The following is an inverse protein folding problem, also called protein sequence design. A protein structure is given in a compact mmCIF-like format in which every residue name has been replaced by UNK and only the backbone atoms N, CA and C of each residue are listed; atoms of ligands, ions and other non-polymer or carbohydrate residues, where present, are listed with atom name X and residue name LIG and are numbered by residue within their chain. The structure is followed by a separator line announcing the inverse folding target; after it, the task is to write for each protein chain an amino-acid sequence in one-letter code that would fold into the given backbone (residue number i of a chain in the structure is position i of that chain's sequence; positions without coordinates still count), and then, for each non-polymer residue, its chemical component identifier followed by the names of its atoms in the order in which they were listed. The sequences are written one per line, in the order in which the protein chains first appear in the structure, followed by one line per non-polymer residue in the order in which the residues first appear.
data_IF_391657054539
#
_entry.id   IF_391657054539
#
_cell.length_a   1.000
_cell.length_b   1.000
_cell.length_c   1.000
_cell.angle_alpha   90.00
_cell.angle_beta   90.00
_cell.angle_gamma   90.00
#
_symmetry.space_group_name_H-M   'P 1'
#
loop_
_entity.id
_entity.type
_entity.pdbx_description
1 polymer ?
#
# COMPACT_ATOMS: atom_id res chain seq x y z
N UNK A 1 12.63 -30.63 -19.91
CA UNK A 1 12.40 -32.43 -19.36
C UNK A 1 13.67 -32.81 -18.12
N UNK A 2 14.30 -32.97 -19.20
CA UNK A 2 16.20 -33.93 -18.21
C UNK A 2 16.55 -32.87 -17.07
N UNK A 3 16.27 -31.75 -17.29
CA UNK A 3 16.70 -30.58 -15.78
C UNK A 3 16.16 -30.49 -15.32
N UNK A 4 14.49 -30.71 -14.98
CA UNK A 4 13.89 -30.39 -13.67
C UNK A 4 14.27 -31.10 -12.13
N UNK A 5 15.25 -32.18 -12.32
CA UNK A 5 15.96 -32.24 -11.15
C UNK A 5 16.98 -31.56 -10.42
N UNK A 6 17.35 -30.98 -11.75
CA UNK A 6 18.45 -29.85 -11.33
C UNK A 6 17.97 -28.58 -11.23
N UNK A 7 16.50 -28.11 -11.26
CA UNK A 7 15.66 -27.19 -10.62
C UNK A 7 15.12 -27.23 -9.65
N UNK A 8 14.81 -28.61 -9.43
CA UNK A 8 14.43 -28.48 -8.00
C UNK A 8 15.52 -28.49 -6.70
N UNK A 9 16.28 -28.86 -7.23
CA UNK A 9 17.82 -28.76 -6.33
C UNK A 9 18.18 -27.12 -6.44
N UNK A 10 18.25 -26.64 -7.33
CA UNK A 10 18.56 -25.42 -7.47
C UNK A 10 17.33 -24.37 -6.90
N UNK A 11 16.40 -24.45 -6.38
CA UNK A 11 15.53 -23.87 -5.75
C UNK A 11 15.59 -24.26 -4.36
N UNK A 12 15.87 -25.80 -3.96
CA UNK A 12 16.30 -25.85 -2.61
C UNK A 12 17.12 -25.34 -2.01
N UNK A 13 18.66 -24.97 -2.60
CA UNK A 13 19.48 -24.73 -2.31
C UNK A 13 19.41 -23.15 -2.35
N UNK A 14 19.06 -22.40 -2.97
CA UNK A 14 18.29 -21.28 -3.19
C UNK A 14 18.13 -20.40 -2.27
N UNK A 15 16.71 -20.92 -1.66
CA UNK A 15 15.83 -21.12 -0.44
C UNK A 15 16.55 -21.21 0.45
N UNK A 16 17.39 -22.47 0.90
CA UNK A 16 18.29 -22.45 2.20
C UNK A 16 19.38 -21.46 2.37
N UNK A 17 20.19 -20.82 1.09
CA UNK A 17 21.16 -20.31 1.52
C UNK A 17 20.72 -18.62 1.68
N UNK A 18 19.37 -18.52 1.20
CA UNK A 18 19.32 -16.61 1.18
C UNK A 18 18.34 -16.85 2.89
N UNK A 19 18.15 -17.62 3.42
CA UNK A 19 17.29 -17.55 4.50
C UNK A 19 18.87 -17.86 5.36
N UNK A 20 19.68 -18.24 5.24
CA UNK A 20 20.95 -18.49 6.04
C UNK A 20 21.83 -16.74 5.97
N UNK A 21 21.03 -16.23 5.09
CA UNK A 21 22.31 -14.82 4.58
C UNK A 21 21.31 -13.88 5.04
N UNK A 22 20.28 -13.58 4.38
CA UNK A 22 18.82 -12.72 4.72
C UNK A 22 17.61 -13.41 5.32
N UNK A 23 17.27 -13.77 6.48
CA UNK A 23 16.66 -14.43 7.51
C UNK A 23 14.59 -14.49 6.73
N UNK A 24 14.72 -12.54 6.61
CA UNK A 24 12.93 -12.66 5.66
C UNK A 24 12.81 -12.61 4.43
N UNK A 25 13.93 -13.18 3.54
CA UNK A 25 13.57 -13.08 2.35
C UNK A 25 13.08 -14.13 1.91
N UNK A 26 12.37 -14.04 0.38
CA UNK A 26 11.18 -14.90 0.07
C UNK A 26 11.86 -15.54 -1.47
N UNK A 27 11.75 -16.64 -1.58
CA UNK A 27 11.53 -17.56 -2.79
C UNK A 27 10.16 -17.71 -3.55
N UNK A 28 9.83 -17.62 -4.20
CA UNK A 28 8.58 -17.07 -5.02
C UNK A 28 8.29 -17.95 -6.21
N UNK A 29 7.91 -19.69 -6.51
CA UNK A 29 7.69 -19.75 -7.36
C UNK A 29 6.78 -19.50 -8.54
N UNK A 30 6.94 -19.41 -9.43
CA UNK A 30 5.63 -18.93 -10.64
C UNK A 30 5.01 -20.41 -11.16
N UNK A 31 3.94 -20.49 -11.37
CA UNK A 31 3.06 -21.70 -11.70
C UNK A 31 3.36 -21.87 -13.38
N UNK A 32 4.30 -22.41 -13.40
CA UNK A 32 4.55 -22.58 -15.16
C UNK A 32 5.43 -23.45 -15.41
N UNK A 33 6.44 -24.15 -14.99
CA UNK A 33 7.28 -25.52 -14.82
C UNK A 33 6.58 -26.84 -14.24
N UNK A 34 5.93 -27.99 -14.81
CA UNK A 34 5.44 -28.89 -14.10
C UNK A 34 6.85 -29.46 -13.70
N UNK A 35 6.58 -30.70 -12.79
CA UNK A 35 6.89 -31.88 -12.05
C UNK A 35 7.72 -32.63 -13.25
N UNK A 36 7.13 -32.52 -14.33
CA UNK A 36 7.42 -33.17 -15.80
C UNK A 36 8.52 -32.70 -16.50
N UNK A 37 8.92 -31.30 -16.21
CA UNK A 37 9.94 -30.31 -17.02
C UNK A 37 8.64 -29.41 -18.43
N UNK A 38 7.57 -29.51 -18.32
CA UNK A 38 6.05 -29.27 -19.09
C UNK A 38 6.11 -28.04 -18.72
N UNK A 39 6.56 -26.67 -19.43
CA UNK A 39 6.04 -25.21 -19.98
C UNK A 39 4.27 -25.80 -19.71
N UNK A 40 3.68 -25.32 -18.56
CA UNK A 40 2.08 -25.83 -18.43
C UNK A 40 2.01 -24.88 -17.29
N UNK A 41 0.98 -23.53 -17.48
CA UNK A 41 -0.05 -23.18 -16.65
C UNK A 41 -1.35 -24.23 -15.92
N UNK A 42 -1.01 -24.14 -14.71
CA UNK A 42 -2.36 -25.11 -13.59
C UNK A 42 -3.34 -24.38 -13.46
N UNK A 43 -3.22 -22.91 -12.99
CA UNK A 43 -3.91 -22.04 -12.76
C UNK A 43 -4.31 -22.09 -11.02
N UNK A 44 -3.71 -23.06 -10.56
CA UNK A 44 -3.74 -23.92 -9.17
C UNK A 44 -2.41 -24.42 -8.39
N UNK A 45 -2.57 -24.43 -7.05
CA UNK A 45 -1.65 -25.31 -6.59
C UNK A 45 -2.09 -27.15 -6.57
N UNK A 46 -1.23 -27.75 -7.06
CA UNK A 46 -2.00 -29.07 -7.90
C UNK A 46 -0.67 -30.23 -7.75
N UNK A 47 -0.76 -31.44 -7.72
CA UNK A 47 0.38 -32.42 -8.14
C UNK A 47 0.81 -32.16 -8.71
N UNK A 48 1.16 -31.95 -9.63
CA UNK A 48 2.02 -31.33 -11.19
C UNK A 48 3.07 -30.05 -10.47
N UNK A 49 2.92 -29.07 -9.77
CA UNK A 49 3.62 -28.07 -8.98
C UNK A 49 4.03 -28.26 -7.94
N UNK A 50 3.16 -28.71 -6.90
CA UNK A 50 3.49 -28.69 -5.67
C UNK A 50 4.82 -29.00 -5.08
N UNK A 51 5.25 -30.08 -5.84
CA UNK A 51 7.09 -30.18 -5.68
C UNK A 51 8.08 -28.69 -5.78
N UNK A 52 7.90 -27.82 -6.54
CA UNK A 52 7.94 -26.57 -6.33
C UNK A 52 7.62 -25.73 -5.08
N UNK A 53 6.74 -25.60 -4.89
CA UNK A 53 6.00 -25.19 -3.62
C UNK A 53 6.36 -25.41 -2.41
N UNK A 54 6.85 -26.61 -2.51
CA UNK A 54 7.52 -27.70 -0.50
C UNK A 54 8.81 -26.88 -0.73
N UNK A 55 9.50 -26.48 -2.12
CA UNK A 55 10.99 -26.15 -2.30
C UNK A 55 11.33 -24.70 -1.74
N UNK A 56 10.24 -24.14 -1.68
CA UNK A 56 10.24 -22.87 -1.49
C UNK A 56 9.42 -22.21 -0.75
N UNK A 57 9.22 -20.67 -0.81
CA UNK A 57 8.50 -19.61 0.65
C UNK A 57 6.85 -19.58 0.27
N UNK A 58 6.75 -19.68 -1.47
CA UNK A 58 5.20 -19.99 -1.91
C UNK A 58 5.48 -19.58 -3.48
N UNK A 59 3.84 -20.16 -3.93
CA UNK A 59 3.76 -20.18 -5.36
C UNK A 59 2.68 -18.79 -6.06
N UNK A 60 3.12 -18.46 -6.47
CA UNK A 60 2.26 -17.40 -7.84
C UNK A 60 1.80 -18.29 -8.90
N UNK A 61 0.23 -18.61 -8.64
CA UNK A 61 -0.49 -18.76 -9.59
C UNK A 61 -0.67 -18.36 -10.93
N UNK A 62 -0.96 -19.13 -12.26
CA UNK A 62 -1.18 -17.83 -13.03
C UNK A 62 -2.93 -17.04 -12.89
N UNK A 63 -2.90 -16.55 -13.92
CA UNK A 63 -4.21 -15.51 -13.53
C UNK A 63 -5.68 -16.15 -14.13
N UNK A 64 -5.67 -17.42 -14.66
CA UNK A 64 -6.70 -18.13 -15.67
C UNK A 64 -7.34 -18.87 -14.71
N UNK A 65 -7.47 -18.38 -13.16
CA UNK A 65 -8.09 -19.42 -12.29
C UNK A 65 -9.27 -19.39 -12.10
N UNK A 66 -10.29 -20.33 -11.96
CA UNK A 66 -11.52 -20.64 -11.57
C UNK A 66 -11.81 -20.84 -10.00
N UNK A 67 -13.39 -20.66 -9.55
CA UNK A 67 -13.40 -21.07 -8.37
C UNK A 67 -13.06 -21.95 -7.52
N UNK A 68 -13.50 -23.22 -8.83
CA UNK A 68 -13.11 -24.74 -8.29
C UNK A 68 -11.27 -24.62 -7.59
N UNK A 69 -10.39 -24.00 -8.73
CA UNK A 69 -9.00 -24.02 -8.55
C UNK A 69 -8.31 -23.67 -7.56
N UNK A 70 -8.93 -22.73 -6.78
CA UNK A 70 -8.80 -21.64 -5.79
C UNK A 70 -9.29 -23.04 -4.35
N UNK A 71 -10.49 -23.32 -4.70
CA UNK A 71 -10.63 -24.42 -3.67
C UNK A 71 -10.01 -25.84 -3.36
N UNK A 72 -9.28 -26.20 -4.81
CA UNK A 72 -8.27 -27.04 -4.76
C UNK A 72 -6.81 -26.59 -4.57
N UNK A 73 -6.59 -25.60 -4.66
CA UNK A 73 -5.19 -24.68 -3.71
C UNK A 73 -4.87 -24.61 -2.74
N UNK A 74 -6.84 -24.18 -1.71
CA UNK A 74 -6.22 -24.34 -0.13
C UNK A 74 -6.36 -25.90 0.13
N UNK A 75 -7.17 -26.87 -0.50
CA UNK A 75 -6.79 -28.05 -0.09
C UNK A 75 -5.79 -28.78 0.11
N UNK A 76 -5.04 -28.42 -1.12
CA UNK A 76 -3.72 -28.72 -1.30
C UNK A 76 -2.35 -27.86 -0.95
N UNK A 77 -2.73 -26.56 -0.29
CA UNK A 77 -1.91 -26.13 0.52
C UNK A 77 -2.06 -26.71 1.97
N UNK A 78 -2.78 -26.82 2.56
CA UNK A 78 -3.52 -26.85 3.55
C UNK A 78 -3.70 -25.55 4.46
N UNK A 79 -3.94 -25.73 5.89
CA UNK A 79 -4.20 -24.55 6.66
C UNK A 79 -2.86 -23.95 6.99
N UNK A 80 -1.76 -24.40 6.70
CA UNK A 80 -0.35 -23.94 7.58
C UNK A 80 0.06 -23.09 6.37
N UNK A 81 -0.08 -23.32 4.69
CA UNK A 81 0.48 -22.89 3.83
C UNK A 81 -0.12 -22.20 3.10
N UNK A 82 -1.58 -21.54 3.15
CA UNK A 82 -2.59 -21.31 2.63
C UNK A 82 -2.39 -19.83 2.16
N UNK A 83 -1.29 -19.15 3.01
CA UNK A 83 -0.93 -17.88 2.48
C UNK A 83 0.60 -17.41 1.79
N UNK A 84 0.90 -18.92 1.52
CA UNK A 84 1.72 -18.78 0.76
C UNK A 84 1.77 -19.21 -1.12
N UNK A 85 0.30 -19.09 -0.56
CA UNK A 85 -0.45 -19.13 -2.49
C UNK A 85 -0.81 -17.93 -2.44
N UNK A 86 -0.17 -17.79 -3.65
CA UNK A 86 -0.58 -15.83 -4.06
C UNK A 86 -1.35 -15.96 -5.74
N UNK A 87 -2.71 -16.04 -5.59
CA UNK A 87 -3.31 -16.22 -6.44
C UNK A 87 -3.03 -14.63 -7.60
N UNK A 88 -3.01 -14.92 -8.70
CA UNK A 88 -2.34 -14.48 -9.60
C UNK A 88 -3.34 -13.04 -10.22
N UNK A 89 -3.40 -11.74 -10.30
CA UNK A 89 -4.63 -10.87 -10.53
C UNK A 89 -3.98 -10.10 -11.74
N UNK A 90 -3.98 -10.34 -13.07
CA UNK A 90 -3.78 -9.65 -14.30
C UNK A 90 -4.64 -8.62 -14.50
N UNK A 91 -4.00 -7.37 -14.32
CA UNK A 91 -4.79 -6.15 -14.43
C UNK A 91 -5.17 -5.94 -15.47
N UNK A 92 -4.10 -5.96 -16.67
CA UNK A 92 -4.48 -6.36 -18.42
C UNK A 92 -5.84 -7.15 -18.48
N UNK A 93 -6.61 -7.91 -17.16
CA UNK A 93 -7.54 -8.75 -17.74
C UNK A 93 -7.47 -10.40 -18.58
N UNK A 94 -6.25 -10.49 -19.12
CA UNK A 94 -5.92 -11.76 -20.14
C UNK A 94 -6.38 -12.50 -19.59
N UNK A 95 -7.78 -13.03 -19.37
CA UNK A 95 -8.86 -14.13 -18.92
C UNK A 95 -8.57 -13.90 -17.17
N UNK A 96 -8.34 -12.94 -16.47
CA UNK A 96 -8.45 -13.00 -15.20
C UNK A 96 -9.95 -13.06 -15.22
N UNK A 97 -10.09 -13.02 -13.84
CA UNK A 97 -11.92 -13.00 -12.82
C UNK A 97 -11.97 -12.05 -13.44
N UNK A 98 -12.95 -11.32 -13.67
CA UNK A 98 -13.57 -10.04 -13.38
C UNK A 98 -13.11 -9.16 -14.73
N UNK A 99 -12.38 -9.16 -14.81
CA UNK A 99 -11.49 -8.62 -16.47
C UNK A 99 -10.33 -7.85 -16.43
N UNK A 100 -9.65 -7.55 -14.88
CA UNK A 100 -8.93 -6.80 -14.72
C UNK A 100 -8.92 -5.27 -14.63
N UNK A 101 -7.97 -4.20 -14.82
CA UNK A 101 -8.39 -2.87 -15.04
C UNK A 101 -9.41 -2.46 -13.52
N UNK A 102 -10.30 -1.71 -13.55
CA UNK A 102 -10.98 -1.29 -12.87
C UNK A 102 -11.87 -2.31 -12.06
N UNK A 103 -11.81 -3.57 -12.74
CA UNK A 103 -12.27 -4.87 -11.73
C UNK A 103 -11.85 -5.41 -11.26
N UNK A 104 -10.47 -5.33 -11.45
CA UNK A 104 -9.37 -6.12 -10.53
C UNK A 104 -10.05 -6.55 -9.12
N UNK A 105 -10.43 -5.64 -8.28
CA UNK A 105 -11.02 -5.73 -7.25
C UNK A 105 -12.01 -7.03 -7.10
N UNK A 106 -12.66 -7.56 -8.15
CA UNK A 106 -13.66 -8.55 -8.36
C UNK A 106 -13.15 -9.89 -8.03
N UNK A 107 -11.71 -10.22 -8.30
CA UNK A 107 -10.80 -10.94 -8.25
C UNK A 107 -10.23 -10.73 -6.91
N UNK A 108 -9.61 -9.79 -6.32
CA UNK A 108 -9.50 -9.61 -5.21
C UNK A 108 -10.59 -10.39 -3.77
N UNK A 109 -11.87 -9.51 -4.18
CA UNK A 109 -12.90 -10.26 -3.49
C UNK A 109 -12.93 -11.53 -2.88
N UNK A 110 -13.16 -12.19 -4.32
CA UNK A 110 -12.98 -13.92 -4.30
C UNK A 110 -11.70 -14.20 -3.81
N UNK A 111 -10.92 -14.34 -3.80
CA UNK A 111 -9.74 -14.71 -3.33
C UNK A 111 -9.90 -14.44 -1.63
N UNK A 112 -10.11 -13.07 -1.76
CA UNK A 112 -10.09 -12.64 0.14
C UNK A 112 -11.46 -14.18 0.90
N UNK A 113 -11.97 -14.05 0.18
CA UNK A 113 -13.36 -14.95 0.45
C UNK A 113 -12.89 -16.52 0.40
N UNK A 114 -12.25 -17.05 -0.29
CA UNK A 114 -11.05 -18.07 0.19
C UNK A 114 -10.02 -18.35 1.12
N UNK A 115 -9.58 -17.16 1.38
CA UNK A 115 -8.34 -17.13 2.75
C UNK A 115 -7.20 -16.97 2.18
N UNK A 116 -6.98 -17.00 0.86
CA UNK A 116 -5.77 -17.47 0.17
C UNK A 116 -4.84 -15.53 -0.35
N UNK A 117 -3.84 -15.74 -0.63
CA UNK A 117 -2.99 -14.34 -0.80
C UNK A 117 -3.13 -14.11 -2.20
N UNK A 118 -2.88 -12.79 -2.66
CA UNK A 118 -2.97 -12.43 -4.29
C UNK A 118 -1.66 -11.78 -4.70
N UNK A 119 -1.44 -12.06 -6.34
CA UNK A 119 -0.41 -11.38 -6.59
C UNK A 119 -1.23 -10.69 -7.74
N UNK A 120 -0.53 -9.35 -7.53
CA UNK A 120 -1.06 -8.39 -8.40
C UNK A 120 0.09 -8.50 -9.70
N UNK A 121 -0.58 -8.14 -10.68
CA UNK A 121 0.37 -8.44 -12.01
C UNK A 121 0.13 -7.50 -13.03
N UNK A 122 1.25 -7.02 -13.50
CA UNK A 122 1.06 -5.72 -14.26
C UNK A 122 0.36 -4.53 -13.75
N UNK A 123 -0.08 -4.06 -12.33
CA UNK A 123 -0.46 -2.83 -11.90
C UNK A 123 -0.02 -1.12 -12.89
N UNK A 124 1.01 -1.89 -14.05
CA UNK A 124 1.43 -0.58 -14.96
C UNK A 124 0.23 -0.19 -15.90
N UNK A 125 -0.54 -1.11 -15.94
CA UNK A 125 -1.89 -0.89 -16.81
C UNK A 125 -2.27 0.53 -16.33
N UNK A 126 -2.78 1.46 -15.12
CA UNK A 126 -2.78 2.32 -14.47
C UNK A 126 -2.05 3.52 -15.96
N UNK A 127 -0.96 3.33 -16.00
CA UNK A 127 -0.01 4.61 -16.65
C UNK A 127 -0.20 4.19 -18.19
N UNK A 128 -0.24 2.81 -19.03
CA UNK A 128 -0.37 2.47 -20.35
C UNK A 128 -1.65 2.66 -20.63
N UNK A 129 -2.73 2.53 -19.48
CA UNK A 129 -4.34 2.66 -20.66
C UNK A 129 -5.11 4.17 -19.88
N UNK A 130 -4.26 4.69 -19.04
CA UNK A 130 -5.15 6.15 -18.61
C UNK A 130 -4.04 7.59 -18.96
N UNK A 131 -2.62 7.23 -19.03
CA UNK A 131 -1.84 7.83 -19.78
C UNK A 131 -1.00 9.01 -18.18
N UNK A 132 -0.07 9.47 -18.63
CA UNK A 132 0.87 10.47 -17.73
C UNK A 132 -0.12 11.21 -16.96
N UNK A 133 -0.80 12.27 -17.41
CA UNK A 133 -1.70 13.73 -17.28
C UNK A 133 -2.45 13.76 -16.04
N UNK A 134 -3.49 12.24 -15.92
CA UNK A 134 -3.99 11.62 -14.52
C UNK A 134 -3.91 10.82 -13.97
N UNK A 135 -2.44 10.62 -14.13
CA UNK A 135 -1.76 9.20 -13.35
C UNK A 135 -1.75 9.04 -11.94
N UNK A 136 -1.54 10.04 -11.25
CA UNK A 136 -1.26 10.27 -9.73
C UNK A 136 -2.82 9.96 -9.52
N UNK A 137 -3.86 10.28 -9.93
CA UNK A 137 -5.55 10.45 -9.58
C UNK A 137 -6.28 8.82 -9.91
N UNK A 138 -5.30 8.43 -10.91
CA UNK A 138 -6.03 7.37 -11.50
C UNK A 138 -5.21 5.96 -10.71
N UNK A 139 -4.15 6.16 -10.13
CA UNK A 139 -3.46 5.47 -9.67
C UNK A 139 -3.60 5.35 -8.36
N UNK A 140 -3.79 6.46 -7.54
CA UNK A 140 -4.99 6.70 -6.30
C UNK A 140 -6.37 6.05 -6.12
N UNK A 141 -7.46 6.18 -7.51
CA UNK A 141 -8.72 5.50 -7.19
C UNK A 141 -8.34 3.89 -7.50
N UNK A 142 -7.21 3.55 -8.31
CA UNK A 142 -6.78 2.06 -8.35
C UNK A 142 -6.44 1.23 -7.12
N UNK A 143 -5.54 2.18 -6.37
CA UNK A 143 -5.02 1.37 -5.47
C UNK A 143 -6.22 1.83 -3.95
N UNK A 144 -7.26 2.24 -4.40
CA UNK A 144 -8.51 3.01 -3.27
C UNK A 144 -9.44 1.84 -3.56
N UNK A 145 -9.70 1.14 -4.62
CA UNK A 145 -10.55 -0.07 -5.20
C UNK A 145 -10.16 -1.06 -4.58
N UNK A 146 -8.63 -1.65 -4.27
CA UNK A 146 -8.57 -2.76 -3.49
C UNK A 146 -7.58 -2.88 -2.63
N UNK A 147 -8.15 -1.28 -1.74
CA UNK A 147 -7.52 -1.31 -0.06
C UNK A 147 -7.85 -1.97 0.80
N UNK A 148 -9.92 -1.93 0.73
CA UNK A 148 -10.45 -2.84 1.21
C UNK A 148 -10.31 -4.72 1.30
N UNK A 149 -9.57 -4.96 0.40
CA UNK A 149 -9.01 -6.34 0.69
C UNK A 149 -7.48 -6.40 0.75
N UNK A 150 -6.73 -5.13 1.38
CA UNK A 150 -5.29 -5.51 1.71
C UNK A 150 -5.18 -5.21 3.21
N UNK A 151 -4.27 -6.01 3.57
CA UNK A 151 -3.85 -5.43 4.73
C UNK A 151 -2.85 -4.44 4.84
N UNK A 152 -3.14 -3.16 5.84
CA UNK A 152 -2.16 -2.03 5.98
C UNK A 152 -1.28 -2.53 6.72
N UNK A 153 0.68 -2.58 6.82
CA UNK A 153 1.27 -2.91 7.70
C UNK A 153 0.79 -2.01 8.72
N UNK A 154 1.52 -1.79 9.64
CA UNK A 154 1.47 -0.50 10.56
C UNK A 154 2.83 -0.38 10.89
N UNK A 155 3.06 1.22 11.08
CA UNK A 155 4.08 1.60 11.42
C UNK A 155 4.41 1.71 12.76
N UNK A 156 5.33 0.30 13.33
CA UNK A 156 5.87 0.39 14.92
C UNK A 156 6.66 0.66 15.52
N UNK A 157 7.41 2.00 14.81
CA UNK A 157 8.82 2.00 15.80
C UNK A 157 9.27 3.60 15.69
N UNK A 158 9.98 3.89 16.40
CA UNK A 158 10.37 5.61 16.46
C UNK A 158 12.19 5.35 16.37
N UNK A 159 11.99 6.58 15.64
CA UNK A 159 11.58 8.05 15.49
C UNK A 159 10.95 7.96 13.87
N UNK A 160 9.32 8.04 13.70
CA UNK A 160 8.57 8.24 12.61
C UNK A 160 8.89 9.52 12.04
N UNK A 161 9.20 9.56 10.94
CA UNK A 161 9.11 10.85 10.15
C UNK A 161 8.68 11.40 8.86
N UNK A 162 7.93 12.12 8.62
CA UNK A 162 7.61 11.96 7.03
C UNK A 162 7.61 13.62 6.66
N UNK A 163 7.76 13.97 5.52
CA UNK A 163 7.66 15.41 4.53
C UNK A 163 6.52 14.89 3.41
N UNK A 164 5.99 13.85 3.66
CA UNK A 164 4.95 13.02 2.67
C UNK A 164 5.42 13.25 1.08
N UNK A 165 6.68 13.43 1.19
CA UNK A 165 7.61 12.94 -0.10
C UNK A 165 7.60 11.87 -0.78
N UNK A 166 7.19 11.81 -1.78
CA UNK A 166 6.75 10.61 -2.69
C UNK A 166 7.98 10.32 -3.51
N UNK A 167 9.14 10.91 -3.03
CA UNK A 167 10.56 10.29 -4.20
C UNK A 167 10.39 11.16 -5.73
N UNK A 168 9.23 12.08 -5.77
CA UNK A 168 9.21 13.33 -6.95
C UNK A 168 8.92 14.76 -6.80
N UNK A 169 9.36 15.44 -7.55
CA UNK A 169 8.58 16.76 -7.85
C UNK A 169 8.86 17.81 -8.76
N UNK A 170 8.27 19.03 -8.38
CA UNK A 170 8.50 20.01 -9.59
C UNK A 170 9.86 20.69 -9.13
N UNK A 171 9.62 20.82 -8.21
CA UNK A 171 10.75 21.64 -7.39
C UNK A 171 11.77 20.81 -6.39
N UNK A 172 12.22 21.28 -5.29
CA UNK A 172 12.94 20.70 -4.33
C UNK A 172 13.23 21.87 -3.00
N UNK A 173 12.68 21.17 -2.42
CA UNK A 173 12.67 22.23 -1.18
C UNK A 173 13.42 21.70 0.07
N UNK A 174 13.89 22.78 1.13
CA UNK A 174 14.67 22.82 2.47
C UNK A 174 14.30 23.26 3.59
N UNK A 175 13.26 23.28 4.19
CA UNK A 175 12.86 23.83 5.42
C UNK A 175 11.81 24.76 4.57
N UNK A 176 11.50 24.87 3.88
CA UNK A 176 10.37 25.64 2.87
C UNK A 176 10.77 26.58 2.23
N UNK A 177 12.03 26.43 1.80
CA UNK A 177 12.82 27.35 1.11
C UNK A 177 13.15 26.79 -0.32
N UNK A 178 12.72 27.16 -1.65
CA UNK A 178 13.11 25.80 -2.66
C UNK A 178 14.40 25.84 -2.84
N UNK A 179 15.12 24.95 -3.50
CA UNK A 179 16.53 24.77 -3.28
C UNK A 179 16.83 24.72 -4.95
N UNK A 180 15.97 24.09 -5.51
CA UNK A 180 16.10 23.95 -6.69
C UNK A 180 14.49 23.83 -7.80
N UNK A 181 14.29 24.70 -8.95
CA UNK A 181 13.20 24.79 -9.48
C UNK A 181 13.66 24.10 -10.90
N UNK A 182 13.63 22.44 -10.62
CA UNK A 182 13.37 21.56 -12.08
C UNK A 182 13.00 20.12 -11.35
N UNK A 183 12.26 19.63 -12.50
CA UNK A 183 11.29 17.89 -12.12
C UNK A 183 12.74 17.17 -11.61
N UNK A 184 12.39 16.31 -10.63
CA UNK A 184 13.65 15.30 -10.17
C UNK A 184 12.47 14.27 -10.04
N UNK A 185 13.03 13.27 -10.01
CA UNK A 185 12.60 11.62 -9.53
C UNK A 185 14.06 10.43 -8.75
N UNK A 186 13.82 10.50 -7.39
CA UNK A 186 14.79 9.66 -6.53
C UNK A 186 13.77 8.76 -5.59
N UNK A 187 13.93 7.32 -5.73
CA UNK A 187 12.44 7.05 -5.19
C UNK A 187 13.24 6.69 -3.64
N UNK A 188 14.53 6.90 -3.66
CA UNK A 188 15.47 6.36 -2.20
C UNK A 188 14.70 7.63 -1.62
N UNK A 189 14.57 9.00 -2.01
CA UNK A 189 13.94 9.80 -1.65
C UNK A 189 12.27 9.76 -0.79
N UNK A 190 11.75 8.84 -0.71
CA UNK A 190 10.70 8.43 -0.65
C UNK A 190 10.31 8.31 0.55
N UNK A 191 9.36 9.36 1.37
CA UNK A 191 9.13 9.43 2.69
C UNK A 191 7.84 8.76 3.05
N UNK A 192 7.53 8.20 4.31
CA UNK A 192 6.08 7.36 4.88
C UNK A 192 5.19 7.95 4.01
N UNK A 193 4.22 7.54 3.67
CA UNK A 193 2.53 7.71 3.16
C UNK A 193 1.42 7.78 3.68
N UNK A 194 0.70 8.68 3.68
CA UNK A 194 -0.07 8.25 4.79
C UNK A 194 -0.88 6.61 4.27
N UNK A 195 -1.44 6.03 5.48
CA UNK A 195 -1.66 4.55 5.50
C UNK A 195 -3.14 4.29 5.27
N UNK A 196 -3.76 5.51 5.47
CA UNK A 196 -5.30 5.74 4.71
C UNK A 196 -5.79 6.98 3.49
N UNK A 197 -5.77 6.78 3.01
CA UNK A 197 -6.10 7.66 1.80
C UNK A 197 -7.90 8.60 1.79
N UNK A 198 -8.71 8.45 2.33
CA UNK A 198 -9.75 8.81 2.53
C UNK A 198 -10.56 8.59 3.53
N UNK A 199 -9.85 8.93 4.77
CA UNK A 199 -10.70 8.64 6.37
C UNK A 199 -10.69 10.12 6.61
N UNK A 200 -12.18 10.85 6.45
CA UNK A 200 -12.59 12.22 6.63
C UNK A 200 -13.38 12.02 7.48
N UNK A 201 -13.72 12.67 8.77
CA UNK A 201 -14.60 12.62 9.54
C UNK A 201 -15.12 13.82 9.79
N UNK A 202 -16.16 14.79 9.50
CA UNK A 202 -17.11 16.20 10.38
C UNK A 202 -17.52 15.90 11.18
N UNK A 203 -17.04 16.60 12.23
CA UNK A 203 -17.93 16.80 13.32
C UNK A 203 -18.65 17.95 13.65
N UNK A 204 -19.38 18.25 14.00
CA UNK A 204 -21.05 19.49 14.05
C UNK A 204 -21.49 19.98 12.76
N UNK A 205 -21.82 20.87 12.65
CA UNK A 205 -22.99 21.50 11.68
C UNK A 205 -22.07 21.68 9.88
N UNK A 206 -22.28 20.84 9.04
CA UNK A 206 -22.06 20.81 7.81
C UNK A 206 -21.06 21.95 7.26
N UNK A 207 -22.13 23.11 7.63
CA UNK A 207 -22.29 24.40 6.99
C UNK A 207 -20.62 24.90 7.24
N UNK A 208 -20.12 25.40 8.35
CA UNK A 208 -18.87 25.52 9.18
C UNK A 208 -17.67 25.42 8.35
N UNK A 209 -17.47 24.33 7.73
CA UNK A 209 -16.04 23.90 7.03
C UNK A 209 -16.24 22.52 6.30
N UNK A 210 -15.54 22.54 4.88
CA UNK A 210 -15.76 21.71 3.55
C UNK A 210 -14.58 21.27 3.55
N UNK A 211 -14.54 19.87 3.27
CA UNK A 211 -13.16 19.63 2.44
C UNK A 211 -13.12 19.21 1.15
N UNK A 212 -12.54 19.63 0.35
CA UNK A 212 -13.18 19.49 -1.28
C UNK A 212 -12.18 18.19 -1.79
N UNK A 213 -10.99 18.66 -1.72
CA UNK A 213 -9.75 17.13 -1.77
C UNK A 213 -8.93 17.77 -0.89
N UNK A 214 -8.20 16.21 -1.03
CA UNK A 214 -7.00 15.61 -0.40
C UNK A 214 -6.03 15.17 -1.05
N UNK A 215 -4.78 15.81 -1.50
CA UNK A 215 -4.22 15.39 -2.41
C UNK A 215 -2.77 16.05 -2.35
N UNK A 216 -1.44 14.87 -3.20
CA UNK A 216 0.21 15.07 -3.00
C UNK A 216 -0.19 16.11 -4.27
N UNK A 217 0.76 17.30 -3.88
CA UNK A 217 1.35 18.36 -4.39
C UNK A 217 3.06 18.05 -4.68
N UNK A 218 2.96 18.93 -5.54
CA UNK A 218 4.29 19.34 -6.04
C UNK A 218 5.47 20.47 -5.92
N UNK A 219 3.87 21.61 -5.90
CA UNK A 219 4.83 23.35 -6.58
C UNK A 219 4.89 23.66 -5.00
N UNK A 220 4.70 22.94 -4.06
CA UNK A 220 5.31 23.52 -2.55
C UNK A 220 5.85 22.35 -1.75
N UNK A 221 6.34 22.35 -0.91
CA UNK A 221 6.87 21.38 0.08
C UNK A 221 7.44 21.98 1.66
N UNK A 222 7.75 21.53 2.47
CA UNK A 222 8.82 21.62 3.85
C UNK A 222 10.12 20.89 3.46
N UNK A 223 9.77 19.87 3.11
CA UNK A 223 11.30 19.25 2.56
C UNK A 223 11.07 17.90 1.49
N UNK A 224 11.92 18.15 0.52
CA UNK A 224 11.84 17.03 -0.94
C UNK A 224 10.99 17.46 -1.92
N UNK A 225 9.88 16.92 -2.36
CA UNK A 225 9.36 17.32 -3.98
C UNK A 225 8.01 17.62 -3.99
N UNK A 226 7.40 17.53 -2.85
CA UNK A 226 5.76 17.72 -2.30
C UNK A 226 5.32 17.82 -1.31
N UNK A 227 4.33 17.78 -0.94
CA UNK A 227 3.49 17.85 0.52
C UNK A 227 2.60 17.54 0.42
N UNK A 228 1.46 17.04 1.20
CA UNK A 228 -0.24 17.07 1.37
C UNK A 228 -0.42 18.18 1.09
N UNK A 229 -1.58 18.73 0.13
CA UNK A 229 -2.73 19.64 0.46
C UNK A 229 -3.59 19.64 1.23
N UNK A 230 -4.58 20.19 1.30
CA UNK A 230 -5.64 19.72 1.67
C UNK A 230 -6.50 21.08 1.52
N UNK A 231 -7.46 21.12 0.52
CA UNK A 231 -8.42 22.33 -0.01
C UNK A 231 -9.98 22.09 0.66
N UNK A 232 -10.32 23.49 0.43
CA UNK A 232 -11.97 23.48 1.15
C UNK A 232 -12.23 25.06 1.39
N UNK A 233 -12.96 24.97 2.13
CA UNK A 233 -13.94 26.08 2.26
C UNK A 233 -14.24 26.17 3.58
N UNK A 234 -13.93 27.31 5.01
CA UNK A 234 -14.58 27.70 5.78
C UNK A 234 -15.51 28.84 5.81
N UNK A 235 -16.84 28.63 6.34
CA UNK A 235 -17.74 29.58 6.36
C UNK A 235 -17.46 30.18 8.14
N UNK A 236 -18.02 31.34 7.86
CA UNK A 236 -18.61 31.60 9.66
C UNK A 236 -19.71 31.01 9.77
N UNK A 237 -19.96 30.55 11.31
CA UNK A 237 -20.49 29.52 11.58
C UNK A 237 -21.02 29.41 12.87
N UNK A 238 -21.94 29.53 13.71
CA UNK A 238 -22.21 30.10 14.90
C UNK A 238 -21.99 28.63 16.09
N UNK A 239 -21.70 27.40 15.38
CA UNK A 239 -21.14 26.53 15.75
C UNK A 239 -19.78 26.20 15.31
N UNK A 240 -18.77 25.34 16.28
CA UNK A 240 -17.74 25.07 15.45
C UNK A 240 -18.06 24.00 14.84
N UNK A 241 -17.48 23.81 13.66
CA UNK A 241 -17.22 22.67 12.75
C UNK A 241 -15.41 22.43 12.96
N UNK A 242 -15.66 20.76 12.94
CA UNK A 242 -14.16 20.38 13.21
C UNK A 242 -14.18 19.15 12.16
N UNK A 243 -13.19 19.39 11.44
CA UNK A 243 -12.89 18.12 10.66
C UNK A 243 -11.58 16.79 10.90
N UNK A 244 -11.26 15.95 10.76
CA UNK A 244 -11.07 15.00 11.50
C UNK A 244 -10.20 14.11 9.96
N UNK A 245 -8.70 14.11 9.99
CA UNK A 245 -8.26 13.38 8.59
C UNK A 245 -7.41 12.39 9.45
N UNK A 246 -7.48 10.83 9.38
CA UNK A 246 -6.94 9.88 9.66
C UNK A 246 -5.68 9.56 8.70
N UNK A 247 -4.57 9.76 9.24
CA UNK A 247 -3.79 9.58 8.33
C UNK A 247 -2.42 8.12 8.53
N UNK A 248 -2.24 8.13 9.27
CA UNK A 248 -1.26 6.71 9.51
C UNK A 248 -2.32 5.73 10.33
N UNK A 249 -1.75 4.48 10.56
CA UNK A 249 -2.04 3.25 11.40
C UNK A 249 -0.93 3.28 12.20
N UNK A 250 -0.72 3.07 13.23
CA UNK A 250 0.41 2.82 14.08
C UNK A 250 0.04 1.75 15.00
N UNK A 251 1.38 1.22 15.06
CA UNK A 251 1.71 0.30 16.43
C UNK A 251 2.71 0.38 17.02
N UNK A 252 2.82 1.54 18.14
CA UNK A 252 4.49 2.26 18.68
C UNK A 252 3.47 1.73 19.70
N UNK A 253 4.31 1.36 20.85
CA UNK A 253 4.42 1.08 22.24
C UNK A 253 5.17 2.13 22.75
N UNK A 254 4.64 2.95 23.84
CA UNK A 254 5.22 4.25 24.39
C UNK A 254 5.27 3.65 25.58
N UNK A 255 6.71 4.09 26.29
CA UNK A 255 7.11 4.01 27.60
C UNK A 255 6.59 4.95 28.14
N UNK A 256 6.55 4.36 29.96
CA UNK A 256 6.26 5.71 30.93
C UNK A 256 7.35 6.13 31.46
N UNK A 257 8.35 5.66 31.31
CA UNK A 257 9.58 6.88 31.60
C UNK A 257 10.38 7.33 30.38
N UNK A 258 10.05 7.59 29.28
CA UNK A 258 10.70 8.12 28.26
C UNK A 258 9.46 9.28 28.11
N UNK A 259 10.45 10.37 27.68
CA UNK A 259 10.25 11.70 26.79
C UNK A 259 9.59 11.39 25.52
N UNK A 260 8.54 11.70 24.59
CA UNK A 260 8.58 12.25 23.31
C UNK A 260 8.06 13.65 23.28
N UNK A 261 8.67 14.03 21.94
CA UNK A 261 8.42 14.94 21.03
C UNK A 261 7.35 14.58 20.17
N UNK A 262 6.67 15.89 19.72
CA UNK A 262 5.76 15.52 18.61
C UNK A 262 5.87 17.39 17.72
N UNK A 263 6.14 17.22 16.44
CA UNK A 263 6.56 18.39 15.93
C UNK A 263 5.82 17.92 14.51
N UNK A 264 5.27 19.18 13.91
CA UNK A 264 4.70 18.83 12.41
C UNK A 264 4.87 20.76 12.17
N UNK A 265 4.90 20.31 10.90
CA UNK A 265 4.70 21.91 10.26
C UNK A 265 3.65 21.83 9.26
N UNK A 266 3.35 22.90 8.92
CA UNK A 266 2.07 23.49 7.73
C UNK A 266 2.06 24.67 7.39
N UNK A 267 1.25 24.64 6.24
CA UNK A 267 0.67 26.17 5.87
C UNK A 267 -0.70 26.69 5.29
N UNK A 268 -1.16 27.24 6.29
CA UNK A 268 -2.29 27.55 5.99
C UNK A 268 -2.52 28.94 5.28
N UNK A 269 -3.42 29.10 4.17
CA UNK A 269 -3.76 30.74 3.61
C UNK A 269 -4.70 30.90 4.41
N UNK A 270 -6.00 30.51 5.73
CA UNK A 270 -6.74 31.06 5.88
C UNK A 270 -6.42 30.86 7.65
N UNK A 271 -6.97 32.75 8.01
CA UNK A 271 -6.91 32.82 9.13
C UNK A 271 -8.29 32.21 10.51
N UNK A 272 -9.19 31.44 9.38
CA UNK A 272 -10.43 31.26 10.13
C UNK A 272 -10.05 29.73 10.54
N UNK A 273 -9.44 28.81 9.96
CA UNK A 273 -9.15 27.78 10.27
C UNK A 273 -7.69 27.37 11.42
N UNK A 274 -7.92 26.57 12.13
CA UNK A 274 -6.80 26.19 13.23
C UNK A 274 -6.59 24.66 12.87
N UNK A 275 -5.36 24.46 12.89
CA UNK A 275 -4.89 22.89 12.48
C UNK A 275 -4.21 22.14 14.08
N UNK A 276 -4.78 21.05 14.12
CA UNK A 276 -4.53 20.42 15.27
C UNK A 276 -3.91 18.95 14.94
N UNK A 277 -2.91 18.34 15.30
CA UNK A 277 -2.16 17.04 15.05
C UNK A 277 -3.14 16.49 16.78
N UNK A 278 -3.66 15.15 15.98
CA UNK A 278 -4.57 14.26 17.10
C UNK A 278 -3.31 12.98 17.09
N UNK A 279 -3.32 12.37 18.10
CA UNK A 279 -2.94 10.78 18.49
C UNK A 279 -3.51 10.42 19.53
N UNK A 280 -4.12 9.27 18.72
CA UNK A 280 -5.18 8.60 19.50
C UNK A 280 -4.18 7.30 20.15
N UNK A 281 -4.55 6.79 21.07
CA UNK A 281 -3.99 6.22 22.07
C UNK A 281 -5.38 4.82 22.14
N UNK A 282 -4.51 3.62 22.10
CA UNK A 282 -5.05 2.15 22.18
C UNK A 282 -6.24 1.99 23.35
N UNK A 283 -5.76 2.59 24.50
CA UNK A 283 -6.35 2.24 26.10
C UNK A 283 -7.52 2.93 26.27
N UNK A 284 -7.81 3.53 25.80
CA UNK A 284 -9.20 4.44 25.63
C UNK A 284 -9.07 5.45 24.59
N UNK A 285 -10.40 5.79 24.44
CA UNK A 285 -10.87 7.19 23.49
C UNK A 285 -10.20 8.06 23.93
N UNK A 286 -9.21 8.40 24.10
CA UNK A 286 -7.94 9.68 24.77
C UNK A 286 -7.33 10.16 23.09
N UNK A 287 -6.97 11.35 23.27
CA UNK A 287 -6.19 12.02 22.34
C UNK A 287 -5.69 12.85 22.82
N UNK A 288 -4.56 12.70 22.50
CA UNK A 288 -3.24 13.73 22.31
C UNK A 288 -3.58 14.93 21.39
N UNK A 289 -4.09 16.21 21.56
CA UNK A 289 -3.79 17.62 21.02
C UNK A 289 -2.83 18.11 20.95
N UNK A 290 -2.12 18.19 19.84
CA UNK A 290 -1.12 19.69 19.38
C UNK A 290 -1.56 20.68 19.12
N UNK A 291 -1.36 21.46 19.73
CA UNK A 291 -1.60 23.18 19.20
C UNK A 291 -0.17 23.43 18.77
N UNK A 292 -0.20 24.12 17.49
CA UNK A 292 1.19 24.85 16.89
C UNK A 292 0.80 25.66 17.59
N UNK A 293 2.12 26.36 18.04
CA UNK A 293 2.22 28.08 18.37
C UNK A 293 2.31 28.20 16.96
N UNK A 294 1.28 29.77 16.27
CA UNK A 294 1.73 30.62 15.19
C UNK A 294 3.08 30.72 15.07
N UNK A 295 3.65 29.92 13.99
CA UNK A 295 5.22 30.74 13.42
C UNK A 295 4.52 31.91 12.92
#
# INVERSE_FOLDING_TARGET
PSQVENLKKFIQILTKHLHDRIPDSEVIWYDSVLSTGQLKWQNKLCSENKVFFDLCDGIFLNYNWSIYDLQHSLFTSGEARKLDVYVGVDVFGRGCFGGGGWNSCKAMQVIREKKLSAAIFAPGWVMENHGEEEFTKNNKKFWELLAVYLYPHFLSELPFVTSFCQGYGAKVFVQGKMLQNKPWTNLSAQSFQPTFSNNLYQLGPKEGMQVDCIEFQTEEAYNGGGCLCIKGLAKPCEEQTRTVLRLFKTDIKLMESTNYSVEFTYKCSSDRVQLFLLVLLEDNPSYIVFNPSKA
#
